data_IF_211073541563
#
_entry.id   IF_211073541563
#
_cell.length_a   1.000
_cell.length_b   1.000
_cell.length_c   1.000
_cell.angle_alpha   90.00
_cell.angle_beta   90.00
_cell.angle_gamma   90.00
#
_symmetry.space_group_name_H-M   'P 1'
#
loop_
_entity.id
_entity.type
_entity.pdbx_description
1 polymer ?
#
# COMPACT_ATOMS: atom_id res chain seq x y z
N UNK A 1 -8.28 13.03 4.19
CA UNK A 1 -7.48 13.12 4.65
C UNK A 1 -5.76 12.66 4.60
N UNK A 2 -4.61 12.94 3.52
CA UNK A 2 -3.64 12.78 3.96
C UNK A 2 -3.26 13.13 5.17
N UNK A 3 -2.47 12.88 5.83
CA UNK A 3 -1.94 12.69 7.12
C UNK A 3 -0.21 12.79 7.54
N UNK A 4 -0.10 11.51 6.37
CA UNK A 4 1.78 11.87 6.29
C UNK A 4 2.31 11.45 5.02
N UNK A 5 2.84 11.26 4.02
CA UNK A 5 3.63 10.95 3.06
C UNK A 5 4.64 10.33 3.59
N UNK A 6 4.43 8.67 3.15
CA UNK A 6 5.45 7.68 3.53
C UNK A 6 6.56 6.88 1.67
N UNK A 7 6.37 7.64 1.00
CA UNK A 7 6.35 7.02 -0.11
C UNK A 7 6.42 8.21 -1.35
N UNK A 8 6.99 8.42 -2.43
CA UNK A 8 6.48 9.24 -3.46
C UNK A 8 7.64 8.57 -4.50
N UNK A 9 7.65 7.28 -4.80
CA UNK A 9 8.34 7.11 -6.19
C UNK A 9 7.26 6.89 -7.22
N UNK A 10 7.99 6.52 -8.52
CA UNK A 10 6.98 6.33 -9.53
C UNK A 10 6.03 5.06 -9.66
N UNK A 11 6.78 4.40 -9.54
CA UNK A 11 5.88 2.89 -9.33
C UNK A 11 5.64 2.52 -7.96
N UNK A 12 5.74 3.41 -6.89
CA UNK A 12 5.79 3.10 -5.56
C UNK A 12 5.56 4.56 -4.81
N UNK A 13 4.38 4.55 -4.29
CA UNK A 13 4.10 5.47 -3.19
C UNK A 13 2.74 5.49 -2.69
N UNK A 14 2.90 5.99 -1.51
CA UNK A 14 2.31 5.46 0.05
C UNK A 14 1.64 6.82 0.72
N UNK A 15 1.00 6.80 0.96
CA UNK A 15 0.39 7.87 2.35
C UNK A 15 -0.19 7.10 3.62
N UNK A 16 -0.43 7.42 4.65
CA UNK A 16 -1.11 7.72 5.57
C UNK A 16 -2.17 8.32 5.53
N UNK A 17 -3.44 7.97 4.83
CA UNK A 17 -4.68 8.87 5.27
C UNK A 17 -5.51 8.58 6.74
N UNK A 18 -6.69 9.47 6.74
CA UNK A 18 -7.76 9.27 7.75
C UNK A 18 -9.32 8.95 7.50
N UNK A 19 -10.09 8.51 7.53
CA UNK A 19 -10.81 8.55 6.83
C UNK A 19 -11.74 9.65 7.51
N UNK A 20 -12.49 9.93 6.89
CA UNK A 20 -13.21 11.43 7.57
C UNK A 20 -15.22 10.75 7.82
N UNK A 21 -14.88 9.64 7.67
CA UNK A 21 -16.77 9.22 8.29
C UNK A 21 -16.31 8.45 9.77
N UNK A 22 -15.51 7.53 9.79
CA UNK A 22 -15.39 7.03 11.44
C UNK A 22 -13.61 7.50 12.05
N UNK A 23 -12.61 8.03 11.14
CA UNK A 23 -11.75 8.86 11.90
C UNK A 23 -10.31 7.88 11.91
N UNK A 24 -10.46 6.43 11.44
CA UNK A 24 -9.66 5.70 11.59
C UNK A 24 -8.87 5.72 10.21
N UNK A 25 -7.36 5.96 10.84
CA UNK A 25 -5.62 6.05 10.15
C UNK A 25 -5.99 4.90 9.02
N UNK A 26 -5.29 4.72 8.07
CA UNK A 26 -5.17 3.93 7.34
C UNK A 26 -4.18 4.00 6.04
N UNK A 27 -3.11 3.16 5.91
CA UNK A 27 -2.28 3.01 4.73
C UNK A 27 -2.38 3.13 3.70
N UNK A 28 -2.19 3.80 2.41
CA UNK A 28 -3.20 3.62 1.13
C UNK A 28 -1.80 3.93 0.21
N UNK A 29 -1.31 2.47 -0.14
CA UNK A 29 -0.47 1.95 -0.79
C UNK A 29 -0.62 1.48 -2.59
N UNK A 30 0.30 2.25 -3.07
CA UNK A 30 0.40 1.76 -4.68
C UNK A 30 1.46 0.97 -4.93
N UNK A 31 1.57 -0.30 -5.79
CA UNK A 31 2.80 -0.58 -6.48
C UNK A 31 2.44 -0.91 -7.95
N UNK A 32 3.63 -1.09 -8.74
CA UNK A 32 3.50 -1.17 -10.20
C UNK A 32 4.74 -2.19 -10.19
N UNK A 33 4.85 -2.94 -10.95
CA UNK A 33 5.98 -3.88 -11.40
C UNK A 33 6.14 -3.48 -12.99
N UNK A 34 7.32 -2.83 -13.09
CA UNK A 34 7.52 -2.31 -14.54
C UNK A 34 8.56 -3.27 -14.86
N UNK A 35 8.08 -4.07 -16.37
CA UNK A 35 9.04 -4.85 -16.95
C UNK A 35 9.69 -4.30 -18.01
N UNK A 36 8.98 -3.29 -18.41
CA UNK A 36 9.71 -2.51 -19.62
C UNK A 36 9.49 -2.93 -21.57
N UNK A 37 8.58 -3.72 -20.93
CA UNK A 37 7.95 -4.56 -22.32
C UNK A 37 6.13 -4.35 -22.95
N UNK A 38 6.06 -4.01 -23.82
CA UNK A 38 4.33 -4.28 -24.09
C UNK A 38 3.41 -3.28 -23.31
N UNK A 39 4.24 -2.23 -22.75
CA UNK A 39 3.13 -1.49 -21.74
C UNK A 39 2.09 -2.33 -20.29
N UNK A 40 1.25 -1.71 -20.24
CA UNK A 40 0.16 -2.68 -19.04
C UNK A 40 0.48 -3.59 -18.06
N UNK A 41 1.90 -3.13 -17.63
CA UNK A 41 2.42 -3.58 -16.10
C UNK A 41 1.39 -3.65 -15.22
N UNK A 42 1.44 -4.77 -14.23
CA UNK A 42 0.83 -5.63 -13.19
C UNK A 42 0.70 -4.05 -12.08
N UNK A 43 -0.54 -3.79 -11.31
CA UNK A 43 -0.93 -2.72 -10.46
C UNK A 43 -1.31 -3.85 -9.71
N UNK A 44 -1.14 -2.80 -8.17
CA UNK A 44 -1.41 -3.32 -6.97
C UNK A 44 -1.98 -1.96 -6.10
N UNK A 45 -3.25 -1.77 -5.25
CA UNK A 45 -3.12 -0.81 -4.08
C UNK A 45 -3.44 -1.60 -3.17
N UNK A 46 -3.13 -1.35 -2.25
CA UNK A 46 -3.53 -1.67 -0.44
C UNK A 46 -3.76 -1.01 0.31
N UNK A 47 -5.22 -1.50 1.21
CA UNK A 47 -5.68 -0.52 1.76
C UNK A 47 -5.86 -0.69 3.23
N UNK A 48 -4.40 -0.29 4.16
CA UNK A 48 -4.13 -1.22 5.42
C UNK A 48 -4.60 -0.41 6.79
N UNK A 49 -5.61 -0.76 7.51
CA UNK A 49 -5.94 -0.01 8.75
C UNK A 49 -4.89 -0.05 9.79
N UNK A 50 -4.21 1.26 10.22
CA UNK A 50 -3.29 1.22 11.02
C UNK A 50 -3.60 2.31 12.56
N UNK A 51 -2.85 2.16 13.70
CA UNK A 51 -3.03 2.31 14.66
C UNK A 51 -2.25 3.72 14.59
N UNK A 52 -2.50 4.44 15.62
CA UNK A 52 -1.65 5.52 15.92
C UNK A 52 -0.03 5.74 15.84
N UNK A 53 0.46 4.58 16.86
CA UNK A 53 1.71 4.01 16.98
C UNK A 53 2.28 3.40 15.55
N UNK A 54 1.98 2.51 14.80
CA UNK A 54 1.63 2.35 13.34
C UNK A 54 1.79 3.51 12.24
N UNK A 55 0.95 4.75 12.55
CA UNK A 55 1.32 5.79 11.91
C UNK A 55 2.52 6.86 12.05
N UNK A 56 3.45 6.42 13.59
CA UNK A 56 4.76 6.96 13.63
C UNK A 56 5.47 6.05 12.70
N UNK A 57 5.71 4.98 13.45
CA UNK A 57 6.84 3.82 12.54
C UNK A 57 6.98 3.93 11.13
N UNK A 58 5.52 3.96 9.89
CA UNK A 58 5.67 4.46 8.83
C UNK A 58 6.31 5.54 8.78
N UNK A 59 6.13 6.62 9.36
CA UNK A 59 6.99 8.15 9.01
C UNK A 59 8.19 8.20 9.59
N UNK A 60 8.44 6.80 10.75
CA UNK A 60 9.97 7.37 10.92
C UNK A 60 10.71 6.40 10.13
N UNK A 61 10.33 5.21 9.42
CA UNK A 61 11.00 4.50 8.20
C UNK A 61 11.17 5.33 6.77
N UNK A 62 10.20 6.26 6.49
CA UNK A 62 10.65 7.07 5.38
C UNK A 62 10.75 6.67 4.25
N UNK A 63 11.19 6.72 3.05
CA UNK A 63 11.35 5.73 1.89
C UNK A 63 11.86 4.44 1.63
N UNK A 64 12.63 4.80 2.22
CA UNK A 64 13.86 3.48 1.78
C UNK A 64 13.22 1.95 2.84
N UNK A 65 13.30 2.76 4.01
CA UNK A 65 12.23 1.35 4.88
C UNK A 65 11.12 1.18 5.35
N UNK A 66 10.31 1.78 4.20
CA UNK A 66 8.65 1.96 4.21
C UNK A 66 8.18 0.48 4.25
N UNK A 67 8.93 -0.35 3.39
CA UNK A 67 8.52 -1.47 2.74
C UNK A 67 8.65 -2.52 3.96
N UNK A 68 9.66 -2.62 4.74
CA UNK A 68 10.00 -3.68 5.63
C UNK A 68 8.89 -3.31 6.90
N UNK A 69 8.67 -1.65 7.05
CA UNK A 69 7.81 -1.19 8.08
C UNK A 69 6.47 -1.54 7.76
N UNK A 70 6.16 -1.85 6.68
CA UNK A 70 4.24 -1.94 6.18
C UNK A 70 4.06 -3.33 6.20
N UNK A 71 5.30 -4.41 6.13
CA UNK A 71 5.55 -5.89 6.36
C UNK A 71 5.73 -6.45 7.86
N UNK A 72 6.03 -5.67 8.83
CA UNK A 72 5.74 -5.83 10.22
C UNK A 72 4.07 -5.39 10.79
N UNK A 73 3.50 -4.76 9.69
CA UNK A 73 2.51 -4.86 9.88
C UNK A 73 1.86 -6.30 10.09
N UNK A 74 -0.05 -6.37 10.93
CA UNK A 74 -0.41 -7.45 11.29
C UNK A 74 -2.20 -6.95 11.06
N UNK A 75 -2.66 -6.38 10.52
CA UNK A 75 -4.69 -6.37 10.55
C UNK A 75 -5.47 -6.93 10.92
N UNK A 76 -6.51 -7.16 11.61
CA UNK A 76 -7.14 -8.33 11.11
C UNK A 76 -7.87 -8.52 10.30
N UNK A 77 -7.39 -7.40 9.00
CA UNK A 77 -7.81 -7.51 7.79
C UNK A 77 -7.59 -6.27 7.02
N UNK A 78 -6.80 -6.40 5.98
CA UNK A 78 -6.44 -5.26 4.49
C UNK A 78 -7.30 -5.03 3.57
N UNK A 79 -7.93 -4.46 3.16
CA UNK A 79 -8.50 -4.39 1.11
C UNK A 79 -6.61 -4.64 0.73
N UNK A 80 -7.13 -5.53 -0.45
CA UNK A 80 -5.84 -6.23 -1.33
C UNK A 80 -6.84 -6.04 -2.97
N UNK A 81 -6.65 -5.09 -3.61
CA UNK A 81 -6.82 -5.04 -5.14
C UNK A 81 -5.58 -5.01 -6.22
N UNK A 82 -5.58 -5.43 -7.51
CA UNK A 82 -4.53 -5.46 -8.22
C UNK A 82 -5.21 -6.03 -9.51
N UNK A 83 -4.70 -5.74 -10.22
CA UNK A 83 -5.08 -6.12 -12.16
C UNK A 83 -3.06 -7.00 -12.26
N UNK A 84 -3.36 -8.11 -13.06
CA UNK A 84 -2.11 -8.63 -13.46
C UNK A 84 -2.10 -7.72 -15.07
N UNK A 85 -0.97 -8.17 -15.91
CA UNK A 85 -0.37 -7.67 -17.06
C UNK A 85 -1.35 -7.77 -18.16
N UNK A 86 -1.75 -6.86 -18.95
CA UNK A 86 -2.66 -6.60 -19.68
C UNK A 86 -4.28 -7.39 -19.48
N UNK A 87 -4.26 -6.89 -18.31
CA UNK A 87 -5.50 -7.14 -17.70
C UNK A 87 -6.23 -5.60 -17.27
N UNK A 88 -8.11 -5.33 -17.77
CA UNK A 88 -8.07 -4.21 -17.37
C UNK A 88 -9.37 -4.31 -16.12
N UNK A 89 -9.23 -5.92 -15.91
CA UNK A 89 -10.34 -6.11 -14.59
C UNK A 89 -9.61 -5.49 -13.33
N UNK A 90 -10.01 -4.75 -12.29
CA UNK A 90 -10.03 -5.74 -11.06
C UNK A 90 -10.09 -5.90 -10.40
N UNK A 91 -9.60 -7.20 -10.25
CA UNK A 91 -9.75 -7.91 -8.92
C UNK A 91 -9.13 -7.24 -7.18
N UNK A 92 -10.18 -8.05 -6.28
CA UNK A 92 -10.63 -6.97 -5.29
C UNK A 92 -11.22 -8.48 -4.03
N UNK A 93 -9.89 -8.43 -2.91
CA UNK A 93 -10.51 -9.21 -1.53
C UNK A 93 -9.53 -9.12 -0.75
N UNK A 94 -10.56 -9.62 0.63
CA UNK A 94 -9.65 -9.17 2.08
C UNK A 94 -8.79 -10.32 2.45
N UNK A 95 -7.63 -9.20 2.32
CA UNK A 95 -6.00 -10.69 3.54
C UNK A 95 -6.42 -9.91 4.78
N UNK A 96 -5.52 -11.14 5.25
CA UNK A 96 -5.54 -10.81 6.75
C UNK A 96 -3.94 -11.01 7.54
N UNK A 97 -3.89 -10.98 8.34
CA UNK A 97 -2.59 -11.06 8.94
C UNK A 97 -1.57 -10.29 8.05
N UNK A 98 -0.24 -10.77 8.10
CA UNK A 98 0.79 -9.57 8.09
C UNK A 98 0.76 -9.71 6.73
N UNK A 99 0.86 -8.24 6.33
CA UNK A 99 0.85 -7.56 5.09
C UNK A 99 2.47 -7.93 4.08
N UNK A 100 1.31 -8.65 2.57
CA UNK A 100 2.36 -8.57 1.93
C UNK A 100 2.71 -7.58 0.85
N UNK A 101 3.79 -6.53 0.94
CA UNK A 101 3.84 -5.66 -0.30
C UNK A 101 4.39 -6.48 -1.75
N UNK A 102 3.31 -6.17 -2.66
CA UNK A 102 3.33 -6.69 -4.07
C UNK A 102 5.11 -6.12 -4.50
N UNK A 103 6.09 -6.59 -5.21
CA UNK A 103 7.22 -6.79 -6.06
C UNK A 103 6.77 -5.33 -7.02
N UNK A 104 7.32 -4.06 -6.43
CA UNK A 104 7.47 -3.09 -7.80
C UNK A 104 8.75 -2.84 -8.07
N UNK A 105 9.23 -2.03 -9.08
CA UNK A 105 10.63 -1.87 -9.34
C UNK A 105 10.41 -0.48 -10.36
#
# INVERSE_FOLDING_TARGET
MVVVSIADESHFFGSVRRCRSCGQNYASIFCETVDWVDSDDPQYQLLIPVTATEVRSLAEAGEYDVEAALEDLSPERYLFSGRGKGEIEWSKHWARGQVTVPRHD
#
